data_IF_509011619434
#
_entry.id   IF_509011619434
#
_cell.length_a   1.000
_cell.length_b   1.000
_cell.length_c   1.000
_cell.angle_alpha   90.00
_cell.angle_beta   90.00
_cell.angle_gamma   90.00
#
_symmetry.space_group_name_H-M   'P 1'
#
loop_
_entity.id
_entity.type
_entity.pdbx_description
1 polymer ?
#
# COMPACT_ATOMS: atom_id res chain seq x y z
N UNK A 1 8.49 10.77 -2.72
CA UNK A 1 6.96 9.88 -3.24
C UNK A 1 5.96 9.44 -1.61
N UNK A 2 5.20 8.99 -2.26
CA UNK A 2 4.28 8.21 -0.81
C UNK A 2 3.60 7.06 -1.26
N UNK A 3 4.05 5.69 -0.03
CA UNK A 3 2.99 4.58 -0.48
C UNK A 3 2.30 4.77 0.95
N UNK A 4 1.46 3.41 -0.15
CA UNK A 4 -0.13 3.72 0.54
C UNK A 4 0.21 1.85 1.45
N UNK A 5 -0.28 1.35 2.62
CA UNK A 5 -0.66 0.20 2.74
C UNK A 5 -2.55 0.14 2.97
N UNK A 6 -3.15 -0.29 2.34
CA UNK A 6 -4.90 -0.64 2.58
C UNK A 6 -5.14 -1.85 3.19
N UNK A 7 -5.98 -1.13 4.28
CA UNK A 7 -6.64 -2.57 4.73
C UNK A 7 -8.12 -2.20 5.16
N UNK A 8 -8.52 -3.50 5.30
CA UNK A 8 -10.06 -3.70 5.50
C UNK A 8 -10.16 -3.79 6.55
N UNK A 9 -11.61 -3.32 7.48
CA UNK A 9 -12.30 -4.19 8.41
C UNK A 9 -12.90 -5.44 8.41
N UNK A 10 -12.15 -6.28 8.46
CA UNK A 10 -12.77 -7.82 8.24
C UNK A 10 -13.72 -8.07 9.60
N UNK A 11 -13.53 -8.01 10.75
CA UNK A 11 -14.94 -7.86 11.65
C UNK A 11 -15.92 -7.55 11.21
N UNK A 12 -16.31 -6.33 10.47
CA UNK A 12 -17.64 -5.69 10.37
C UNK A 12 -18.15 -6.30 8.81
N UNK A 13 -17.37 -6.52 7.83
CA UNK A 13 -17.71 -6.69 6.91
C UNK A 13 -17.26 -7.69 6.26
N UNK A 14 -17.98 -8.34 5.09
CA UNK A 14 -17.60 -9.94 4.67
C UNK A 14 -16.78 -10.15 3.23
N UNK A 15 -16.72 -8.16 2.60
CA UNK A 15 -15.75 -8.06 1.70
C UNK A 15 -14.95 -6.26 1.56
N UNK A 16 -14.08 -6.76 0.68
CA UNK A 16 -13.44 -5.30 0.34
C UNK A 16 -14.59 -4.24 0.36
N UNK A 17 -14.79 -4.47 -1.47
CA UNK A 17 -15.89 -4.23 -1.77
C UNK A 17 -16.99 -3.74 -0.69
N UNK A 18 -17.54 -4.35 0.17
CA UNK A 18 -18.50 -3.65 0.89
C UNK A 18 -18.10 -2.68 2.18
N UNK A 19 -16.77 -3.27 2.44
CA UNK A 19 -15.66 -2.41 3.60
C UNK A 19 -15.41 -0.95 2.91
N UNK A 20 -15.01 -0.79 1.44
CA UNK A 20 -14.71 0.18 0.65
C UNK A 20 -15.79 0.88 0.69
N UNK A 21 -16.85 1.24 0.61
CA UNK A 21 -18.41 1.57 0.32
C UNK A 21 -18.95 2.08 1.83
N UNK A 22 -18.03 1.71 2.81
CA UNK A 22 -19.07 2.06 4.08
C UNK A 22 -17.93 2.78 4.69
N UNK A 23 -17.89 3.89 5.87
CA UNK A 23 -17.85 4.57 6.89
C UNK A 23 -17.48 3.80 8.03
N UNK A 24 -15.45 4.01 8.14
CA UNK A 24 -14.91 3.08 8.87
C UNK A 24 -14.92 1.46 8.34
N UNK A 25 -14.99 1.61 6.93
CA UNK A 25 -14.59 0.01 6.57
C UNK A 25 -12.86 0.04 6.54
N UNK A 26 -12.09 0.96 5.89
CA UNK A 26 -11.13 1.51 5.35
C UNK A 26 -9.72 1.88 6.52
N UNK A 27 -8.94 1.04 6.70
CA UNK A 27 -7.33 2.05 7.08
C UNK A 27 -6.72 1.51 6.30
N UNK A 28 -6.10 2.97 6.15
CA UNK A 28 -4.61 3.40 4.90
C UNK A 28 -3.55 3.78 5.68
N UNK A 29 -2.54 2.96 5.51
CA UNK A 29 -1.48 3.91 6.14
C UNK A 29 -0.34 4.26 5.23
N UNK A 30 0.08 6.11 5.18
CA UNK A 30 0.73 6.63 4.33
C UNK A 30 2.09 6.95 5.03
N UNK A 31 2.93 6.69 4.01
CA UNK A 31 4.20 6.26 4.66
C UNK A 31 5.13 7.36 3.16
N UNK A 32 5.62 8.29 3.90
CA UNK A 32 6.44 9.37 3.09
C UNK A 32 7.75 8.44 2.82
N UNK A 33 8.00 8.31 1.36
CA UNK A 33 9.57 7.93 0.89
C UNK A 33 10.74 9.21 0.45
N UNK A 34 11.69 9.01 1.15
CA UNK A 34 12.85 9.81 0.96
C UNK A 34 13.93 9.64 0.43
N UNK A 35 14.41 10.49 -0.65
CA UNK A 35 15.58 9.74 -1.61
C UNK A 35 16.65 9.53 -0.31
N UNK A 36 16.99 8.17 -0.71
CA UNK A 36 18.36 8.24 0.06
C UNK A 36 19.56 6.31 -0.02
N UNK A 37 19.24 5.74 0.95
CA UNK A 37 19.85 4.50 0.33
C UNK A 37 18.93 3.44 -0.04
N UNK A 38 19.26 2.94 -0.90
CA UNK A 38 18.67 1.55 -1.63
C UNK A 38 17.59 0.52 -0.42
N UNK A 39 16.62 0.24 -0.75
CA UNK A 39 16.05 -0.45 0.03
C UNK A 39 15.72 -1.77 -0.56
N UNK A 40 16.25 -2.93 0.22
CA UNK A 40 16.12 -4.06 -0.69
C UNK A 40 14.61 -4.66 -0.97
N UNK A 41 13.08 -4.45 0.32
CA UNK A 41 11.79 -4.53 -0.37
C UNK A 41 11.40 -3.50 -1.63
N UNK A 42 12.15 -2.64 -1.40
CA UNK A 42 11.69 -1.70 -3.15
C UNK A 42 12.57 -2.34 -4.17
N UNK A 43 13.83 -2.79 -4.29
CA UNK A 43 14.65 -3.22 -5.23
C UNK A 43 13.90 -4.50 -5.59
N UNK A 44 13.42 -4.88 -4.94
CA UNK A 44 12.60 -6.72 -5.66
C UNK A 44 11.05 -6.29 -6.68
N UNK A 45 10.79 -5.05 -5.72
CA UNK A 45 9.25 -4.17 -6.84
C UNK A 45 9.85 -3.25 -8.15
N UNK A 46 10.71 -2.71 -7.68
CA UNK A 46 11.22 -2.31 -8.57
C UNK A 46 11.96 -3.16 -9.89
N UNK A 47 12.34 -3.90 -9.54
CA UNK A 47 13.26 -4.63 -11.19
C UNK A 47 12.05 -5.06 -11.22
N UNK A 48 10.82 -5.50 -11.16
CA UNK A 48 9.55 -5.97 -12.03
C UNK A 48 9.13 -4.91 -12.61
N UNK A 49 9.03 -3.33 -12.74
CA UNK A 49 8.74 -2.55 -13.41
C UNK A 49 8.91 -2.53 -14.99
N UNK A 50 9.93 -2.89 -15.38
CA UNK A 50 9.86 -3.05 -17.36
C UNK A 50 9.32 -3.96 -17.76
N UNK A 51 8.76 -5.00 -16.73
CA UNK A 51 7.98 -5.76 -17.35
C UNK A 51 6.89 -6.02 -17.54
N UNK A 52 5.99 -4.41 -16.74
CA UNK A 52 5.00 -4.19 -16.84
C UNK A 52 4.49 -2.46 -17.10
N UNK A 53 5.38 -2.39 -18.28
CA UNK A 53 5.39 -0.69 -18.73
C UNK A 53 4.52 -0.14 -19.23
N UNK A 54 3.49 -0.61 -19.40
CA UNK A 54 1.89 -0.61 -20.35
C UNK A 54 0.96 -1.05 -19.58
N UNK A 55 -0.07 -0.22 -19.48
CA UNK A 55 -1.70 -0.66 -18.92
C UNK A 55 -2.02 -1.68 -19.23
N UNK A 56 -2.64 -2.75 -18.16
CA UNK A 56 -2.80 -3.88 -17.94
C UNK A 56 -1.91 -5.09 -18.25
N UNK A 57 -0.94 -4.92 -18.36
CA UNK A 57 0.33 -5.95 -17.98
C UNK A 57 0.38 -6.20 -16.18
N UNK A 58 0.80 -7.55 -16.16
CA UNK A 58 0.44 -8.08 -15.41
C UNK A 58 1.36 -8.97 -14.80
N UNK A 59 2.53 -9.18 -13.83
CA UNK A 59 3.84 -10.10 -13.66
C UNK A 59 3.03 -10.67 -12.20
N UNK A 60 3.42 -12.20 -11.94
CA UNK A 60 3.69 -12.54 -10.71
C UNK A 60 4.91 -12.14 -10.18
N UNK A 61 5.07 -11.32 -9.02
CA UNK A 61 5.91 -11.63 -8.15
C UNK A 61 6.31 -12.77 -7.69
N UNK A 62 7.83 -13.67 -7.85
CA UNK A 62 8.01 -14.58 -7.35
C UNK A 62 8.84 -14.47 -5.82
N UNK A 63 9.46 -13.54 -5.45
CA UNK A 63 9.91 -13.16 -4.44
C UNK A 63 9.09 -12.32 -3.34
N UNK A 64 8.71 -13.42 -1.73
CA UNK A 64 7.88 -12.70 -1.47
C UNK A 64 8.55 -11.18 -0.69
N UNK A 65 7.59 -10.00 -0.85
CA UNK A 65 7.77 -9.17 -0.20
C UNK A 65 6.99 -8.73 1.32
N UNK A 66 7.75 -8.55 2.00
CA UNK A 66 7.95 -8.22 3.23
C UNK A 66 7.00 -6.70 3.65
N UNK A 67 5.68 -6.58 3.98
CA UNK A 67 5.16 -5.09 4.34
C UNK A 67 5.81 -4.32 5.11
N UNK A 68 6.14 -4.79 6.08
CA UNK A 68 6.40 -4.57 7.62
C UNK A 68 7.57 -3.75 7.81
N UNK A 69 8.68 -4.31 6.74
CA UNK A 69 10.20 -3.63 6.67
C UNK A 69 9.80 -2.27 6.21
N UNK A 70 8.92 -2.03 5.20
CA UNK A 70 8.56 -0.75 4.87
C UNK A 70 8.33 0.33 6.32
N UNK A 71 8.01 -0.25 7.46
CA UNK A 71 7.43 0.77 8.45
C UNK A 71 8.47 0.99 8.85
N UNK A 72 8.45 2.79 9.34
CA UNK A 72 10.03 3.31 9.83
C UNK A 72 9.95 2.82 11.56
N UNK A 73 11.20 2.90 11.92
CA UNK A 73 11.46 2.58 12.85
C UNK A 73 10.69 3.51 14.52
N UNK A 74 10.07 5.28 13.77
CA UNK A 74 9.49 5.73 14.33
C UNK A 74 7.94 5.72 14.03
N UNK A 75 7.14 4.67 15.42
CA UNK A 75 5.79 4.57 14.95
C UNK A 75 5.09 5.89 15.60
N UNK A 76 5.10 7.19 15.50
CA UNK A 76 4.42 8.32 15.41
C UNK A 76 3.96 8.78 14.34
N UNK A 77 2.71 9.20 14.72
CA UNK A 77 1.73 9.03 13.55
C UNK A 77 0.78 10.21 13.41
N UNK A 78 0.00 10.72 12.54
CA UNK A 78 -1.08 11.94 12.40
C UNK A 78 -2.18 11.02 11.78
N UNK A 79 -3.44 11.20 12.30
CA UNK A 79 -4.68 10.65 11.48
C UNK A 79 -6.02 11.69 11.64
N UNK A 80 -6.93 11.28 10.87
CA UNK A 80 -8.07 11.79 10.33
C UNK A 80 -9.46 11.23 9.65
N UNK A 81 -10.07 11.52 9.60
CA UNK A 81 -11.26 10.94 8.72
C UNK A 81 -11.39 11.41 7.44
N UNK A 82 -10.76 10.36 6.46
CA UNK A 82 -10.26 10.61 4.85
C UNK A 82 -11.22 10.21 4.17
N UNK A 83 -10.85 10.37 2.50
CA UNK A 83 -11.24 9.89 1.50
C UNK A 83 -10.46 9.15 0.60
N UNK A 84 -10.91 8.30 0.00
CA UNK A 84 -10.27 7.39 -1.12
C UNK A 84 -9.64 8.75 -1.52
N UNK A 85 -8.15 8.97 -2.67
CA UNK A 85 -7.39 9.65 -3.29
C UNK A 85 -7.89 9.20 -4.78
N UNK A 86 -8.74 8.28 -5.39
CA UNK A 86 -8.30 8.13 -6.68
C UNK A 86 -10.28 8.07 -6.19
N UNK A 87 -10.76 8.21 -7.56
CA UNK A 87 -12.02 7.91 -7.85
C UNK A 87 -13.00 6.66 -7.52
N UNK A 88 -13.64 6.40 -6.91
CA UNK A 88 -14.30 5.41 -7.01
C UNK A 88 -14.70 4.43 -8.31
#
# INVERSE_FOLDING_TARGET
>A
AEMHMVHWNKSKFSSFAEAAAAEGGLAVLGMFLAVGNEHPEMKKICGLLPFISHKGLAITMTDAVRPETFLPKNGSYYTYSGSFTTPP
#
